data_IF_497752537890
#
_entry.id   IF_497752537890
#
_cell.length_a   1.000
_cell.length_b   1.000
_cell.length_c   1.000
_cell.angle_alpha   90.00
_cell.angle_beta   90.00
_cell.angle_gamma   90.00
#
_symmetry.space_group_name_H-M   'P 1'
#
loop_
_entity.id
_entity.type
_entity.pdbx_description
1 polymer ?
#
# COMPACT_ATOMS: atom_id res chain seq x y z
N UNK A 1 22.82 -27.63 0.77
CA UNK A 1 22.94 -26.47 1.52
C UNK A 1 22.53 -26.48 2.45
N UNK A 2 23.03 -25.58 3.64
CA UNK A 2 22.99 -26.17 4.96
C UNK A 2 21.33 -25.67 5.74
N UNK A 3 20.48 -26.30 6.00
CA UNK A 3 19.41 -24.97 6.08
C UNK A 3 19.28 -24.47 7.27
N UNK A 4 20.37 -24.65 8.04
CA UNK A 4 21.14 -24.05 9.77
C UNK A 4 21.25 -22.40 9.66
N UNK A 5 21.38 -22.40 8.48
CA UNK A 5 21.88 -20.60 8.99
C UNK A 5 20.43 -19.52 8.62
N UNK A 6 19.72 -20.30 8.38
CA UNK A 6 18.22 -19.12 8.00
C UNK A 6 17.47 -18.85 9.62
N UNK A 7 18.33 -18.31 10.20
CA UNK A 7 17.79 -17.59 11.90
C UNK A 7 17.20 -16.03 12.00
N UNK A 8 17.25 -15.61 10.58
CA UNK A 8 16.44 -14.40 10.65
C UNK A 8 15.89 -13.78 9.47
N UNK A 9 14.47 -13.02 9.47
CA UNK A 9 14.11 -12.73 8.07
C UNK A 9 15.17 -12.53 7.04
N UNK A 10 15.92 -11.11 7.42
CA UNK A 10 17.32 -10.97 6.71
C UNK A 10 18.06 -12.04 5.63
N UNK A 11 18.30 -13.09 6.49
CA UNK A 11 19.14 -14.01 6.06
C UNK A 11 18.01 -14.55 5.25
N UNK A 12 16.82 -14.93 5.24
CA UNK A 12 16.23 -15.94 4.35
C UNK A 12 15.79 -14.77 3.12
N UNK A 13 15.59 -13.38 3.35
CA UNK A 13 15.42 -12.56 2.27
C UNK A 13 17.02 -12.65 1.07
N UNK A 14 18.34 -12.08 2.07
CA UNK A 14 19.56 -12.53 1.14
C UNK A 14 19.20 -13.98 0.13
N UNK A 15 18.94 -15.03 0.64
CA UNK A 15 18.92 -16.17 0.28
C UNK A 15 17.91 -16.20 -0.84
N UNK A 16 16.66 -15.20 -1.08
CA UNK A 16 15.77 -15.20 -1.80
C UNK A 16 16.30 -14.61 -3.34
N UNK A 17 17.12 -13.28 -2.84
CA UNK A 17 17.61 -12.50 -3.74
C UNK A 17 19.30 -13.08 -4.33
N UNK A 18 19.74 -14.34 -4.22
CA UNK A 18 20.38 -15.04 -5.10
C UNK A 18 21.59 -14.75 -4.90
N UNK A 19 23.14 -15.08 -5.24
CA UNK A 19 24.47 -15.06 -5.13
C UNK A 19 24.92 -13.42 -5.76
N UNK A 20 23.72 -12.89 -6.24
CA UNK A 20 24.37 -11.64 -6.36
C UNK A 20 23.99 -10.52 -5.18
N UNK A 21 22.56 -9.83 -5.49
CA UNK A 21 21.90 -9.16 -4.88
C UNK A 21 22.14 -9.50 -3.05
N UNK A 22 22.21 -11.21 -2.91
CA UNK A 22 21.75 -11.70 -1.44
C UNK A 22 23.48 -11.45 -0.94
N UNK A 23 24.29 -10.99 -1.87
CA UNK A 23 25.96 -11.03 -1.15
C UNK A 23 25.94 -9.87 -0.15
N UNK A 24 26.58 -10.14 0.90
CA UNK A 24 26.81 -9.19 2.06
C UNK A 24 27.30 -7.93 1.57
N UNK A 25 27.89 -7.50 0.34
CA UNK A 25 28.62 -6.40 -0.35
C UNK A 25 27.24 -5.45 -0.70
N UNK A 26 26.49 -6.25 -1.96
CA UNK A 26 25.29 -5.58 -2.34
C UNK A 26 24.26 -5.69 -1.41
N UNK A 27 24.23 -6.65 -0.31
CA UNK A 27 23.10 -6.01 0.31
C UNK A 27 23.37 -5.06 1.38
N UNK A 28 24.60 -4.69 1.73
CA UNK A 28 25.13 -3.56 2.39
C UNK A 28 24.55 -2.71 1.92
N UNK A 29 25.30 -2.06 0.77
CA UNK A 29 24.70 -1.04 -0.15
C UNK A 29 23.03 -1.08 -0.32
N UNK A 30 22.33 -2.20 -0.73
CA UNK A 30 20.72 -1.62 -0.40
C UNK A 30 20.29 -1.70 0.97
N UNK A 31 20.90 -1.90 2.22
CA UNK A 31 20.48 -1.10 3.28
C UNK A 31 20.69 0.22 3.74
N UNK A 32 22.26 0.39 3.02
CA UNK A 32 22.71 2.10 3.67
C UNK A 32 23.53 1.54 4.90
N UNK A 33 24.08 0.25 4.86
CA UNK A 33 24.51 -0.33 6.01
C UNK A 33 26.05 -1.02 6.07
N UNK A 34 27.05 -1.17 7.03
CA UNK A 34 28.36 -1.83 6.78
C UNK A 34 27.88 -3.25 6.68
N UNK A 35 28.91 -3.55 5.49
CA UNK A 35 29.20 -5.19 5.96
C UNK A 35 28.99 -5.98 6.94
N UNK A 36 29.72 -5.78 7.90
CA UNK A 36 29.94 -5.80 9.49
C UNK A 36 28.49 -6.11 9.90
N UNK A 37 27.55 -4.63 9.91
CA UNK A 37 25.98 -4.84 10.31
C UNK A 37 25.36 -6.23 9.37
N UNK A 38 25.39 -6.30 8.23
CA UNK A 38 24.22 -7.34 7.43
C UNK A 38 24.91 -8.78 7.74
N UNK A 39 25.99 -8.88 8.50
CA UNK A 39 26.88 -10.01 8.82
C UNK A 39 26.55 -10.12 10.51
N UNK A 40 26.12 -9.41 11.42
CA UNK A 40 25.41 -9.18 12.62
C UNK A 40 24.24 -9.84 12.76
N UNK A 41 23.42 -8.60 12.10
CA UNK A 41 22.27 -8.66 11.38
C UNK A 41 21.47 -10.47 10.76
N UNK A 42 21.93 -10.48 9.82
CA UNK A 42 21.80 -12.19 9.24
C UNK A 42 21.84 -13.55 10.35
N UNK A 43 23.19 -12.79 11.60
CA UNK A 43 23.63 -14.04 12.43
C UNK A 43 22.40 -14.05 13.47
N UNK A 44 21.19 -13.18 13.52
CA UNK A 44 20.84 -12.71 14.58
C UNK A 44 21.18 -12.28 15.52
N UNK A 45 22.55 -10.85 15.77
CA UNK A 45 23.16 -11.20 17.54
C UNK A 45 23.10 -9.56 17.33
N UNK A 46 22.37 -9.06 16.17
CA UNK A 46 21.68 -7.58 16.39
C UNK A 46 20.32 -7.69 15.93
N UNK A 47 19.28 -6.92 16.46
CA UNK A 47 18.10 -6.50 15.81
C UNK A 47 17.93 -6.24 14.88
N UNK A 48 17.14 -6.24 13.99
CA UNK A 48 17.00 -5.21 12.70
C UNK A 48 16.19 -4.24 13.53
N UNK A 49 17.01 -2.83 13.35
CA UNK A 49 15.95 -1.68 13.65
C UNK A 49 14.67 -1.35 12.45
N UNK A 50 13.80 -0.44 12.93
CA UNK A 50 12.70 -0.33 12.09
C UNK A 50 12.98 0.48 10.81
N UNK A 51 13.81 1.50 11.28
CA UNK A 51 14.32 2.54 10.37
C UNK A 51 15.04 1.68 8.80
N UNK A 52 15.75 0.57 9.14
CA UNK A 52 16.91 -0.32 8.55
C UNK A 52 15.84 -1.19 7.69
N UNK A 53 14.95 -1.63 8.47
CA UNK A 53 13.89 -2.69 8.13
C UNK A 53 12.95 -1.66 7.37
N UNK A 54 12.95 -0.59 7.34
CA UNK A 54 12.06 0.60 5.94
C UNK A 54 12.30 0.61 5.12
N UNK A 55 13.98 0.60 4.93
CA UNK A 55 14.99 1.23 4.09
C UNK A 55 15.34 -0.02 2.71
N UNK A 56 14.89 -1.41 3.59
CA UNK A 56 15.09 -2.90 3.00
C UNK A 56 14.06 -2.78 2.35
N UNK A 57 13.19 -2.56 2.47
CA UNK A 57 11.43 -2.50 2.09
C UNK A 57 11.47 -1.73 1.16
N UNK A 58 11.76 -0.54 1.08
CA UNK A 58 11.75 0.64 -0.27
C UNK A 58 12.63 0.38 -1.24
N UNK A 59 14.14 -0.54 -0.68
CA UNK A 59 14.54 -0.84 -1.83
C UNK A 59 14.77 -2.20 -2.52
N UNK A 60 14.10 -2.93 -1.99
CA UNK A 60 13.67 -4.37 -2.51
C UNK A 60 12.11 -4.59 -2.94
N UNK A 61 11.02 -4.02 -1.97
CA UNK A 61 10.01 -4.39 -1.98
C UNK A 61 9.23 -5.22 -1.68
N UNK A 62 9.72 -6.15 0.04
CA UNK A 62 9.25 -6.81 0.09
C UNK A 62 8.16 -5.93 1.92
N UNK A 63 7.71 -7.01 2.46
CA UNK A 63 6.73 -6.03 3.51
C UNK A 63 7.38 -5.86 4.48
N UNK A 64 7.46 -4.51 4.69
CA UNK A 64 8.13 -4.29 6.25
C UNK A 64 7.22 -5.18 7.56
N UNK A 65 5.85 -5.18 7.21
CA UNK A 65 5.49 -6.01 8.71
C UNK A 65 5.87 -7.19 8.62
N UNK A 66 6.19 -7.97 7.50
CA UNK A 66 7.56 -9.47 7.52
C UNK A 66 8.64 -9.23 7.73
N UNK A 67 9.02 -8.35 7.73
CA UNK A 67 10.93 -8.06 7.51
C UNK A 67 10.89 -8.31 9.40
N UNK A 68 9.51 -7.27 10.12
CA UNK A 68 9.79 -6.78 11.48
C UNK A 68 8.98 -8.46 11.85
N UNK A 69 8.32 -8.85 11.29
CA UNK A 69 7.54 -10.16 12.21
C UNK A 69 8.39 -11.50 12.27
N UNK A 70 7.88 -12.40 12.96
CA UNK A 70 8.11 -13.92 13.14
C UNK A 70 8.42 -14.27 11.74
N UNK A 71 9.80 -14.94 11.86
CA UNK A 71 10.62 -16.03 10.64
C UNK A 71 9.75 -16.82 9.71
N UNK A 72 9.06 -17.50 10.99
CA UNK A 72 7.72 -18.79 10.70
C UNK A 72 6.93 -18.11 9.78
N UNK A 73 6.26 -16.67 8.92
CA UNK A 73 5.45 -16.03 8.18
C UNK A 73 6.47 -16.44 6.59
N UNK A 74 5.74 -16.64 5.76
CA UNK A 74 6.40 -17.06 4.17
C UNK A 74 6.66 -15.38 4.12
N UNK A 75 7.95 -15.23 3.52
CA UNK A 75 7.85 -13.50 2.79
C UNK A 75 6.78 -13.47 2.06
N UNK A 76 6.84 -12.28 1.84
CA UNK A 76 5.71 -11.36 1.49
C UNK A 76 6.09 -10.57 0.78
N UNK A 77 5.46 -9.47 -0.68
CA UNK A 77 5.57 -8.09 -0.91
C UNK A 77 5.01 -7.27 0.12
N UNK A 78 5.14 -5.86 -0.22
CA UNK A 78 4.34 -5.01 0.00
C UNK A 78 3.06 -4.72 -0.09
N UNK A 79 2.16 -5.65 -1.36
CA UNK A 79 1.47 -5.85 -1.47
C UNK A 79 0.11 -7.55 -0.77
N UNK A 80 1.39 -8.10 -0.09
CA UNK A 80 0.86 -9.37 0.69
C UNK A 80 1.12 -10.44 -0.23
N UNK A 81 1.34 -10.24 -1.20
CA UNK A 81 1.33 -11.51 -2.29
C UNK A 81 2.73 -12.24 -2.11
N UNK A 82 3.12 -13.78 -2.23
CA UNK A 82 4.49 -14.64 -2.06
C UNK A 82 5.46 -13.72 -2.73
N UNK A 83 6.83 -13.69 -2.08
CA UNK A 83 7.73 -12.72 -2.58
C UNK A 83 9.02 -13.89 -2.89
N UNK A 84 9.49 -13.58 -3.97
CA UNK A 84 10.18 -14.04 -4.50
C UNK A 84 11.63 -13.38 -5.26
N UNK A 85 12.93 -13.72 -6.15
CA UNK A 85 13.60 -13.40 -6.64
C UNK A 85 13.26 -12.21 -8.11
N UNK A 86 11.81 -13.18 -8.52
CA UNK A 86 11.01 -12.29 -9.66
C UNK A 86 10.16 -11.09 -9.19
N UNK A 87 9.96 -11.30 -7.81
CA UNK A 87 9.20 -10.31 -7.07
C UNK A 87 10.20 -8.69 -7.25
N UNK A 88 11.29 -8.98 -6.69
CA UNK A 88 12.46 -8.45 -6.55
C UNK A 88 13.06 -7.83 -7.77
N UNK A 89 12.94 -8.67 -8.75
CA UNK A 89 13.62 -7.42 -10.28
C UNK A 89 12.39 -6.82 -10.92
N UNK A 90 11.13 -7.52 -10.56
CA UNK A 90 9.86 -6.56 -11.08
C UNK A 90 9.84 -5.66 -10.60
N UNK A 91 10.09 -5.25 -9.10
CA UNK A 91 10.25 -4.19 -8.22
C UNK A 91 11.22 -2.94 -8.66
N UNK A 92 12.53 -3.67 -8.64
CA UNK A 92 13.79 -2.48 -9.24
C UNK A 92 13.60 -2.58 -10.66
N UNK A 93 12.86 -3.03 -11.51
CA UNK A 93 12.40 -2.69 -13.24
C UNK A 93 11.69 -1.49 -13.02
N UNK A 94 10.70 -1.07 -11.86
CA UNK A 94 9.68 -0.51 -11.98
C UNK A 94 9.88 0.59 -10.53
N UNK A 95 10.25 1.56 -10.58
CA UNK A 95 10.53 1.99 -9.32
C UNK A 95 9.67 3.03 -9.07
N UNK A 96 8.74 3.49 -10.82
CA UNK A 96 7.72 3.89 -9.85
C UNK A 96 6.34 3.40 -10.23
N UNK A 97 6.34 2.45 -8.94
CA UNK A 97 5.07 2.35 -7.97
C UNK A 97 4.69 3.42 -7.60
N UNK A 98 3.96 3.97 -7.73
CA UNK A 98 3.31 4.93 -7.30
C UNK A 98 2.20 4.23 -5.81
N UNK A 99 2.68 3.92 -5.21
CA UNK A 99 2.12 3.34 -4.01
C UNK A 99 1.61 3.88 -3.01
N UNK A 100 0.40 4.99 -3.98
CA UNK A 100 -0.56 5.02 -3.14
C UNK A 100 -1.23 3.52 -2.80
N UNK A 101 -0.42 2.67 -2.62
CA UNK A 101 -1.35 1.41 -1.93
C UNK A 101 -2.71 1.23 -2.19
N UNK A 102 -3.50 0.33 -3.22
CA UNK A 102 -4.63 0.47 -2.78
C UNK A 102 -5.10 0.09 -1.56
N UNK A 103 -4.39 -0.80 -0.92
CA UNK A 103 -4.60 -0.73 1.18
C UNK A 103 -4.64 0.72 1.40
N UNK A 104 -4.19 1.66 1.27
CA UNK A 104 -4.50 2.85 1.96
C UNK A 104 -6.05 3.41 2.05
N UNK A 105 -6.33 3.91 0.40
CA UNK A 105 -7.70 3.60 0.36
C UNK A 105 -8.96 3.52 1.61
N UNK A 106 -9.27 1.93 1.53
CA UNK A 106 -9.98 1.21 2.59
C UNK A 106 -9.78 1.93 4.23
N UNK A 107 -8.44 1.93 4.66
CA UNK A 107 -8.34 2.47 5.89
C UNK A 107 -8.94 4.15 5.78
N UNK A 108 -8.64 5.22 4.92
CA UNK A 108 -9.06 6.40 4.93
C UNK A 108 -10.47 6.22 5.18
N UNK A 109 -11.16 5.93 4.22
CA UNK A 109 -12.80 5.56 4.01
C UNK A 109 -13.25 4.78 5.62
N UNK A 110 -12.73 3.64 6.30
CA UNK A 110 -12.96 3.22 7.25
C UNK A 110 -12.86 4.50 8.10
N UNK A 111 -12.09 5.21 8.35
CA UNK A 111 -11.80 6.25 9.40
C UNK A 111 -12.85 7.63 9.40
N UNK A 112 -12.81 7.81 7.50
CA UNK A 112 -14.13 8.99 7.18
C UNK A 112 -15.54 8.48 7.99
N UNK A 113 -15.76 7.55 7.55
CA UNK A 113 -17.22 6.66 7.87
C UNK A 113 -17.31 6.82 9.59
N UNK A 114 -16.32 6.33 10.02
CA UNK A 114 -16.92 6.48 11.69
C UNK A 114 -16.16 7.74 11.99
N UNK A 115 -15.49 8.60 11.52
CA UNK A 115 -15.90 10.23 11.81
C UNK A 115 -17.07 10.50 11.41
N UNK A 116 -17.63 10.61 10.48
CA UNK A 116 -19.35 11.03 9.74
C UNK A 116 -19.89 10.10 10.97
N UNK A 117 -20.49 8.92 11.61
CA UNK A 117 -21.06 8.39 12.65
C UNK A 117 -21.29 9.36 13.84
N UNK A 118 -19.88 9.57 14.27
CA UNK A 118 -19.59 10.35 15.37
C UNK A 118 -19.81 12.19 15.63
N UNK A 119 -20.19 12.85 14.17
CA UNK A 119 -20.63 13.97 13.82
C UNK A 119 -19.02 14.92 13.85
N UNK A 120 -17.68 14.01 13.80
CA UNK A 120 -16.86 14.58 13.43
C UNK A 120 -15.99 14.66 11.99
N UNK A 121 -17.31 14.51 11.09
CA UNK A 121 -16.44 14.77 9.44
C UNK A 121 -15.84 16.01 9.40
N UNK A 122 -16.22 17.34 9.99
CA UNK A 122 -15.36 18.03 9.71
C UNK A 122 -14.31 18.31 10.23
N UNK A 123 -14.12 17.61 11.27
CA UNK A 123 -13.04 18.02 12.02
C UNK A 123 -11.63 16.73 11.52
N UNK A 124 -12.37 15.55 10.77
CA UNK A 124 -11.53 14.61 10.08
C UNK A 124 -10.48 15.29 8.56
N UNK A 125 -11.96 16.11 8.31
CA UNK A 125 -11.55 16.60 6.88
C UNK A 125 -10.23 17.61 6.73
N UNK A 126 -10.33 18.24 8.13
CA UNK A 126 -8.92 19.38 8.64
C UNK A 126 -8.15 18.81 8.83
N UNK A 127 -8.39 17.61 9.61
CA UNK A 127 -6.82 16.79 10.13
C UNK A 127 -6.38 16.11 8.78
N UNK A 128 -7.24 15.47 8.19
CA UNK A 128 -6.58 14.81 7.26
C UNK A 128 -5.82 16.11 5.91
N UNK A 129 -6.45 16.89 5.78
CA UNK A 129 -6.35 18.28 4.64
C UNK A 129 -4.94 18.32 5.18
N UNK A 130 -4.44 18.77 6.80
CA UNK A 130 -3.04 18.87 7.15
C UNK A 130 -2.11 18.32 6.96
N UNK A 131 -2.58 16.97 7.27
CA UNK A 131 -1.59 16.59 6.99
C UNK A 131 -1.24 15.66 5.25
N UNK A 132 -1.87 16.38 4.65
CA UNK A 132 -1.66 15.96 3.06
C UNK A 132 -0.67 17.19 2.42
N UNK A 133 -1.20 18.54 3.41
CA UNK A 133 -0.73 19.68 2.84
C UNK A 133 1.40 19.59 3.07
N UNK A 134 1.23 18.87 4.97
CA UNK A 134 2.32 18.56 5.21
C UNK A 134 3.81 17.70 4.31
N UNK A 135 2.39 16.51 3.94
CA UNK A 135 3.40 15.20 3.22
C UNK A 135 3.73 16.28 1.95
N UNK A 136 2.65 17.25 1.28
CA UNK A 136 3.10 18.04 0.30
C UNK A 136 4.08 18.76 0.09
N UNK A 137 4.29 19.34 1.18
CA UNK A 137 5.44 20.21 1.46
C UNK A 137 7.24 19.16 1.81
N UNK A 138 7.31 17.98 2.26
CA UNK A 138 7.57 17.37 2.07
C UNK A 138 8.34 16.56 1.31
N UNK A 139 7.13 15.90 0.40
CA UNK A 139 7.60 15.41 -0.68
C UNK A 139 7.39 16.04 -2.49
N UNK A 140 6.36 16.94 -2.03
CA UNK A 140 6.20 17.53 -3.38
C UNK A 140 5.13 17.80 -3.74
N UNK A 141 4.31 18.10 -4.77
CA UNK A 141 3.01 17.75 -5.44
C UNK A 141 3.40 17.49 -6.66
N UNK A 142 2.83 16.77 -7.76
CA UNK A 142 2.83 15.98 -9.18
C UNK A 142 1.35 17.05 -9.83
N UNK A 143 1.66 17.89 -10.22
CA UNK A 143 0.55 18.85 -10.64
C UNK A 143 -0.38 18.13 -11.78
N UNK A 144 0.23 17.59 -12.50
CA UNK A 144 -0.18 16.34 -13.77
C UNK A 144 -1.04 15.20 -13.22
N UNK A 145 -0.53 14.59 -12.06
CA UNK A 145 -0.87 13.99 -11.28
C UNK A 145 -2.58 14.21 -10.55
N UNK A 146 -2.28 15.09 -9.97
CA UNK A 146 -3.64 15.83 -9.04
C UNK A 146 -4.49 16.09 -10.09
N UNK A 147 -4.33 16.75 -11.31
CA UNK A 147 -5.39 17.33 -12.32
C UNK A 147 -5.64 16.39 -12.66
N UNK A 148 -5.49 14.87 -13.05
CA UNK A 148 -5.99 13.76 -13.46
C UNK A 148 -6.66 13.12 -12.63
N UNK A 149 -6.56 13.26 -11.41
CA UNK A 149 -7.39 12.73 -10.22
C UNK A 149 -8.10 13.46 -10.00
N UNK A 150 -8.38 14.61 -10.26
CA UNK A 150 -9.33 15.87 -9.94
C UNK A 150 -10.16 16.01 -11.02
N UNK A 151 -9.99 15.24 -12.57
CA UNK A 151 -10.60 15.20 -13.50
C UNK A 151 -11.26 14.07 -13.40
N UNK A 152 -10.51 12.96 -13.40
CA UNK A 152 -11.47 11.38 -12.74
C UNK A 152 -12.84 11.46 -11.72
N UNK A 153 -12.37 12.06 -10.70
CA UNK A 153 -13.31 12.30 -9.70
C UNK A 153 -14.49 12.91 -10.42
N UNK A 154 -14.28 14.33 -10.73
CA UNK A 154 -15.49 14.97 -11.72
C UNK A 154 -15.89 14.35 -12.44
N UNK A 155 -15.39 13.73 -13.40
CA UNK A 155 -15.93 12.79 -14.82
C UNK A 155 -16.82 11.62 -14.21
N UNK A 156 -16.70 11.21 -13.31
CA UNK A 156 -17.04 9.87 -12.33
C UNK A 156 -18.50 9.66 -11.38
N UNK A 157 -19.58 9.44 -12.25
CA UNK A 157 -21.15 9.61 -11.53
C UNK A 157 -20.89 9.30 -10.21
N UNK A 158 -20.08 7.99 -10.20
CA UNK A 158 -19.62 6.54 -9.06
C UNK A 158 -19.06 7.38 -7.76
N UNK A 159 -17.79 7.90 -8.32
CA UNK A 159 -17.01 8.97 -7.23
C UNK A 159 -17.05 10.09 -6.82
N UNK A 160 -18.25 10.74 -7.73
CA UNK A 160 -19.55 12.14 -7.19
C UNK A 160 -20.65 11.48 -6.54
N UNK A 161 -20.93 10.36 -6.49
CA UNK A 161 -22.04 9.81 -5.89
C UNK A 161 -21.53 9.65 -4.19
N UNK A 162 -20.33 8.85 -4.25
CA UNK A 162 -19.71 8.37 -3.06
C UNK A 162 -19.35 9.49 -2.48
N UNK A 163 -18.91 10.72 -3.13
CA UNK A 163 -18.38 12.05 -2.19
C UNK A 163 -19.51 12.80 -1.76
N UNK A 164 -20.94 12.40 -2.47
CA UNK A 164 -21.92 13.28 -2.42
C UNK A 164 -23.09 12.63 -1.11
N UNK A 165 -22.78 11.73 -0.62
CA UNK A 165 -23.30 10.79 0.09
C UNK A 165 -23.01 11.11 1.71
N UNK A 166 -24.38 12.19 1.47
CA UNK A 166 -24.79 12.45 3.28
C UNK A 166 -25.07 11.03 4.10
N UNK A 167 -24.57 11.52 5.43
CA UNK A 167 -24.15 10.69 6.38
C UNK A 167 -25.49 9.97 6.92
N UNK A 168 -26.43 8.80 5.59
CA UNK A 168 -27.36 8.19 6.22
C UNK A 168 -27.98 6.97 5.00
N UNK A 169 -27.20 6.77 4.08
CA UNK A 169 -27.18 5.74 3.16
C UNK A 169 -26.50 5.43 2.72
N UNK A 170 -26.51 4.03 2.62
CA UNK A 170 -26.00 2.24 2.57
C UNK A 170 -24.81 2.74 1.24
N UNK A 171 -23.38 2.96 2.21
CA UNK A 171 -22.24 3.03 0.73
C UNK A 171 -22.24 1.80 -0.26
N UNK A 172 -22.06 2.83 -1.32
CA UNK A 172 -22.01 1.19 -2.37
C UNK A 172 -20.72 1.20 -2.35
N UNK A 173 -20.58 -0.55 -1.92
CA UNK A 173 -18.73 -0.80 -2.34
C UNK A 173 -18.53 -0.99 -3.92
N UNK A 174 -17.59 -0.05 -4.00
CA UNK A 174 -16.88 -0.04 -4.95
C UNK A 174 -15.99 -1.10 -5.03
N UNK A 175 -16.12 -1.67 -6.34
CA UNK A 175 -15.17 -2.71 -6.64
C UNK A 175 -13.43 -2.52 -7.02
N UNK A 176 -13.34 -3.06 -6.06
CA UNK A 176 -11.81 -3.10 -5.77
C UNK A 176 -10.70 -3.02 -6.99
N UNK A 177 -11.27 -3.67 -8.11
CA UNK A 177 -10.35 -3.63 -9.32
C UNK A 177 -11.10 -2.35 -9.95
N UNK A 178 -12.13 -1.36 -9.93
CA UNK A 178 -12.44 -0.33 -10.15
C UNK A 178 -11.48 0.72 -9.94
N UNK A 179 -11.42 0.53 -8.58
CA UNK A 179 -10.85 1.60 -7.77
C UNK A 179 -8.82 1.49 -8.63
N UNK A 180 -8.45 0.39 -8.24
CA UNK A 180 -7.15 0.20 -9.25
C UNK A 180 -6.80 0.63 -10.12
N UNK A 181 -7.94 -0.04 -11.17
CA UNK A 181 -7.61 0.27 -12.77
C UNK A 181 -7.97 2.23 -13.10
N UNK A 182 -8.55 3.00 -11.57
CA UNK A 182 -8.27 4.04 -11.79
C UNK A 182 -7.43 5.00 -11.21
N UNK A 183 -6.59 4.19 -10.07
CA UNK A 183 -5.59 4.65 -9.77
C UNK A 183 -4.37 4.39 -10.92
N UNK A 184 -4.28 3.25 -11.24
CA UNK A 184 -3.49 2.70 -12.45
C UNK A 184 -3.59 3.97 -13.42
N UNK A 185 -4.26 4.34 -14.11
CA UNK A 185 -4.81 4.95 -15.64
C UNK A 185 -3.89 6.44 -14.89
N UNK A 186 -4.52 6.95 -13.70
CA UNK A 186 -3.87 8.47 -13.33
C UNK A 186 -2.69 7.96 -13.72
N UNK A 187 -1.99 7.47 -12.75
CA UNK A 187 -0.65 7.25 -12.25
C UNK A 187 -0.12 6.82 -13.95
N UNK A 188 -0.17 6.33 -14.90
CA UNK A 188 -0.10 6.28 -16.59
C UNK A 188 -0.28 7.59 -17.14
N UNK A 189 -0.96 8.56 -17.10
CA UNK A 189 -1.56 9.71 -17.78
C UNK A 189 -2.41 9.78 -18.72
N UNK A 190 -2.98 7.70 -19.04
CA UNK A 190 -3.82 7.20 -19.70
C UNK A 190 -5.39 8.30 -19.17
N UNK A 191 -5.81 8.18 -20.54
CA UNK A 191 -7.46 8.69 -20.19
C UNK A 191 -8.22 7.04 -20.44
N UNK A 192 -8.67 6.85 -19.22
CA UNK A 192 -9.89 5.62 -19.66
C UNK A 192 -10.81 5.94 -20.48
N UNK A 193 -10.80 4.68 -21.30
CA UNK A 193 -11.45 4.76 -22.61
C UNK A 193 -12.89 4.63 -22.15
N UNK A 194 -14.09 5.36 -22.92
CA UNK A 194 -15.60 5.66 -22.39
C UNK A 194 -16.03 3.88 -22.28
N UNK A 195 -15.45 3.00 -22.50
CA UNK A 195 -16.15 1.31 -22.17
C UNK A 195 -15.96 1.16 -20.94
N UNK A 196 -14.89 1.60 -20.32
CA UNK A 196 -14.89 0.80 -18.68
C UNK A 196 -16.50 0.54 -18.21
N UNK A 197 -17.33 -0.48 -18.55
CA UNK A 197 -18.00 -0.78 -17.52
C UNK A 197 -17.68 -0.99 -15.94
N UNK A 198 -17.92 -0.27 -14.87
CA UNK A 198 -18.15 -0.59 -13.68
C UNK A 198 -19.51 -1.13 -13.13
N UNK A 199 -19.26 -2.59 -12.38
CA UNK A 199 -20.84 -3.10 -12.13
C UNK A 199 -20.84 -3.22 -10.81
N UNK A 200 -21.97 -2.59 -9.90
CA UNK A 200 -22.58 -2.54 -8.73
C UNK A 200 -23.08 -3.29 -8.64
N UNK A 201 -22.66 -4.15 -7.41
CA UNK A 201 -23.73 -5.31 -6.35
C UNK A 201 -23.60 -5.12 -5.46
N UNK A 202 -25.26 -4.36 -4.53
CA UNK A 202 -25.74 -3.99 -3.60
C UNK A 202 -26.41 -5.27 -3.06
N UNK A 203 -25.87 -4.93 -1.68
CA UNK A 203 -26.30 -6.38 -0.73
C UNK A 203 -27.21 -5.79 -0.35
N UNK A 204 -28.25 -7.00 -0.05
CA UNK A 204 -29.56 -6.65 0.80
C UNK A 204 -29.56 -6.12 2.34
N UNK A 205 -29.90 -4.99 2.80
CA UNK A 205 -29.30 -4.30 3.98
C UNK A 205 -30.21 -5.00 5.10
N UNK A 206 -29.69 -5.74 5.87
CA UNK A 206 -30.16 -6.74 7.45
C UNK A 206 -31.58 -5.76 7.76
N UNK A 207 -31.19 -4.79 7.76
CA UNK A 207 -31.86 -3.33 8.66
C UNK A 207 -33.75 -3.55 8.31
N UNK A 208 -34.42 -4.49 7.11
CA UNK A 208 -35.99 -4.29 7.12
C UNK A 208 -36.62 -5.44 7.46
N UNK A 209 -36.19 -6.40 8.62
CA UNK A 209 -37.31 -7.13 9.37
C UNK A 209 -37.10 -6.76 10.98
N UNK A 210 -38.31 -5.28 10.27
CA UNK A 210 -39.07 -4.99 11.60
C UNK A 210 -40.88 -5.17 11.31
N UNK A 211 -41.41 -6.11 11.61
CA UNK A 211 -42.58 -6.38 12.16
C UNK A 211 -44.04 -5.81 11.50
N UNK A 212 -44.43 -7.11 10.41
CA UNK A 212 -45.91 -6.58 10.23
C UNK A 212 -46.16 -7.72 11.76
N UNK A 213 -46.78 -6.82 12.42
CA UNK A 213 -48.12 -7.18 13.46
C UNK A 213 -49.22 -6.15 13.07
#
# INVERSE_FOLDING_TARGET
>A
MALSQRKTTIAVLRGLLGEYHGREDHFARLAERSRSWVKKVSAGLIKLSEDSARQISLQTGVSLDWLMGPIERPPVDISGNPYDSSSFAFFRANPTHTLVTTAFIPRVIGVASAAGDQSKLALFQWRFGSFLDECAEEFGVDARAYKTADDALQGSPLLRDLAMTDAGMDVPIVDHDALTSLAQAAVEGKRLGKNCKVTIKTWPNAATKKKKG
#
